data_IF_921380508694
#
_entry.id   IF_921380508694
#
_cell.length_a   1.000
_cell.length_b   1.000
_cell.length_c   1.000
_cell.angle_alpha   90.00
_cell.angle_beta   90.00
_cell.angle_gamma   90.00
#
_symmetry.space_group_name_H-M   'P 1'
#
loop_
_entity.id
_entity.type
_entity.pdbx_description
1 polymer ?
#
# COMPACT_ATOMS: atom_id res chain seq x y z
N UNK A 1 -12.83 -48.73 -14.54
CA UNK A 1 -11.81 -49.71 -13.16
C UNK A 1 -11.50 -48.25 -12.51
N UNK A 2 -11.77 -47.35 -12.47
CA UNK A 2 -11.28 -45.94 -11.71
C UNK A 2 -12.62 -45.76 -10.40
N UNK A 3 -13.52 -46.42 -10.48
CA UNK A 3 -14.00 -46.17 -9.23
C UNK A 3 -14.38 -46.82 -8.06
N UNK A 4 -13.95 -47.64 -7.55
CA UNK A 4 -13.67 -49.15 -6.81
C UNK A 4 -13.00 -47.86 -5.64
N UNK A 5 -11.55 -47.55 -6.12
CA UNK A 5 -10.23 -47.22 -4.89
C UNK A 5 -11.10 -45.85 -4.07
N UNK A 6 -11.81 -44.93 -4.84
CA UNK A 6 -12.23 -43.65 -3.26
C UNK A 6 -12.84 -44.67 -2.47
N UNK A 7 -14.00 -45.71 -2.25
CA UNK A 7 -14.85 -46.16 -1.38
C UNK A 7 -13.98 -46.68 0.22
N UNK A 8 -12.90 -47.64 -0.47
CA UNK A 8 -12.36 -48.09 0.80
C UNK A 8 -11.09 -47.18 1.41
N UNK A 9 -11.02 -46.11 1.23
CA UNK A 9 -10.27 -44.99 2.22
C UNK A 9 -11.44 -44.07 2.72
N UNK A 10 -12.78 -43.80 2.38
CA UNK A 10 -13.37 -43.45 3.55
C UNK A 10 -13.61 -44.19 4.60
N UNK A 11 -14.07 -45.95 4.18
CA UNK A 11 -14.18 -46.32 5.10
C UNK A 11 -13.10 -46.74 6.53
N UNK A 12 -11.80 -46.39 6.44
CA UNK A 12 -10.97 -46.97 7.18
C UNK A 12 -10.98 -45.39 8.22
N UNK A 13 -10.83 -44.37 7.46
CA UNK A 13 -10.98 -42.81 8.09
C UNK A 13 -12.15 -42.75 9.81
N UNK A 14 -13.54 -43.58 9.14
CA UNK A 14 -14.77 -43.37 9.83
C UNK A 14 -14.40 -44.71 11.28
N UNK A 15 -13.25 -45.60 10.60
CA UNK A 15 -13.52 -46.74 12.11
C UNK A 15 -12.49 -46.10 12.77
N UNK A 16 -11.70 -45.27 12.45
CA UNK A 16 -10.39 -44.70 12.59
C UNK A 16 -11.14 -43.30 13.78
N UNK A 17 -11.87 -42.62 13.75
CA UNK A 17 -12.87 -41.69 14.19
C UNK A 17 -13.67 -42.19 15.42
N UNK A 18 -14.49 -43.62 15.23
CA UNK A 18 -14.85 -44.57 15.97
C UNK A 18 -13.90 -45.14 17.19
N UNK A 19 -12.15 -45.24 16.50
CA UNK A 19 -11.94 -45.95 17.77
C UNK A 19 -11.26 -44.90 18.89
N UNK A 20 -10.81 -43.54 17.99
CA UNK A 20 -10.45 -42.49 18.91
C UNK A 20 -11.53 -41.85 20.13
N UNK A 21 -13.01 -42.20 19.82
CA UNK A 21 -14.28 -41.44 20.90
C UNK A 21 -14.23 -42.35 21.83
N UNK A 22 -14.02 -43.24 21.64
CA UNK A 22 -14.50 -44.62 22.76
C UNK A 22 -13.23 -44.77 23.86
N UNK A 23 -12.20 -44.42 23.69
CA UNK A 23 -10.92 -44.61 24.55
C UNK A 23 -11.03 -43.36 25.37
N UNK A 24 -12.45 -42.62 25.90
CA UNK A 24 -12.28 -41.06 26.27
C UNK A 24 -13.29 -40.90 27.64
N UNK A 25 -13.35 -41.95 28.31
CA UNK A 25 -14.16 -41.97 29.26
C UNK A 25 -13.73 -43.38 30.49
N UNK A 26 -12.53 -43.88 31.30
CA UNK A 26 -12.97 -44.10 32.37
C UNK A 26 -11.08 -44.33 32.79
N UNK A 27 -10.81 -43.06 34.12
CA UNK A 27 -9.85 -43.84 35.03
C UNK A 27 -9.46 -42.14 35.68
N UNK A 28 -10.39 -41.72 36.85
CA UNK A 28 -10.06 -42.25 37.96
C UNK A 28 -9.12 -41.11 38.63
N UNK A 29 -9.69 -40.15 39.58
CA UNK A 29 -8.45 -39.63 40.42
C UNK A 29 -7.21 -40.25 40.97
N UNK A 30 -6.35 -38.86 40.49
CA UNK A 30 -4.69 -38.71 41.31
C UNK A 30 -4.58 -37.72 41.56
N UNK A 31 -3.89 -36.48 42.81
CA UNK A 31 -3.52 -35.57 42.97
C UNK A 31 -2.40 -35.36 41.88
N UNK A 32 -2.42 -33.97 41.81
CA UNK A 32 -1.37 -33.05 41.26
C UNK A 32 -0.02 -32.47 42.66
N UNK A 33 0.18 -33.31 42.73
CA UNK A 33 1.58 -32.71 43.40
C UNK A 33 3.14 -33.01 42.79
N UNK A 34 4.22 -32.59 42.71
CA UNK A 34 5.31 -32.23 41.89
C UNK A 34 5.24 -32.24 40.86
N UNK A 35 4.92 -30.73 40.03
CA UNK A 35 5.60 -30.16 39.10
C UNK A 35 6.79 -29.61 39.17
N UNK A 36 7.10 -29.31 40.80
CA UNK A 36 8.46 -28.51 40.82
C UNK A 36 9.94 -29.30 40.38
N UNK A 37 9.86 -30.74 40.46
CA UNK A 37 11.34 -31.84 40.27
C UNK A 37 11.43 -32.22 38.90
N UNK A 38 10.09 -31.51 38.55
CA UNK A 38 10.78 -32.02 37.01
C UNK A 38 11.74 -30.57 35.89
N UNK A 39 11.65 -29.59 36.67
CA UNK A 39 12.05 -28.12 36.19
C UNK A 39 13.23 -28.27 36.78
N UNK A 40 13.79 -28.75 37.99
CA UNK A 40 15.16 -28.77 38.11
C UNK A 40 16.05 -30.37 37.52
N UNK A 41 15.36 -30.98 37.03
CA UNK A 41 15.91 -32.30 36.47
C UNK A 41 16.18 -32.11 34.54
N UNK A 42 16.16 -30.65 33.97
CA UNK A 42 15.90 -30.15 33.22
C UNK A 42 17.26 -28.84 32.94
N UNK A 43 17.78 -28.59 33.90
CA UNK A 43 18.72 -27.67 33.95
C UNK A 43 19.80 -27.97 33.85
N UNK A 44 20.19 -29.67 34.20
CA UNK A 44 21.53 -30.39 33.60
C UNK A 44 22.41 -30.61 32.61
N UNK A 45 22.07 -30.68 31.41
CA UNK A 45 22.42 -30.75 30.03
C UNK A 45 22.99 -29.46 29.11
N UNK A 46 23.94 -28.66 29.25
CA UNK A 46 24.65 -28.87 28.29
C UNK A 46 25.22 -29.24 27.34
N UNK A 47 24.78 -30.13 26.48
CA UNK A 47 25.40 -30.49 25.11
C UNK A 47 26.75 -29.63 24.77
N UNK A 48 27.88 -29.20 24.91
CA UNK A 48 28.84 -28.73 24.40
C UNK A 48 28.83 -29.48 22.78
N UNK A 49 28.28 -29.36 22.03
CA UNK A 49 28.57 -29.96 20.20
C UNK A 49 29.42 -28.76 19.96
N UNK A 50 30.96 -29.08 19.95
CA UNK A 50 31.96 -28.47 19.49
C UNK A 50 31.65 -28.59 17.57
N UNK A 51 31.14 -28.31 16.78
CA UNK A 51 31.21 -28.58 15.59
C UNK A 51 32.47 -28.12 14.80
N UNK A 52 33.10 -28.67 14.12
CA UNK A 52 34.67 -28.54 13.72
C UNK A 52 34.50 -27.41 12.37
N UNK A 53 35.24 -26.55 12.79
CA UNK A 53 35.60 -25.41 11.72
C UNK A 53 36.01 -25.65 10.17
N UNK A 54 35.48 -25.53 8.75
CA UNK A 54 35.87 -26.23 7.66
C UNK A 54 37.02 -25.51 7.22
N UNK A 55 38.16 -26.52 6.89
CA UNK A 55 39.52 -25.26 6.61
C UNK A 55 39.30 -25.35 5.16
N UNK A 56 40.15 -24.18 4.84
CA UNK A 56 39.18 -23.35 3.49
C UNK A 56 40.02 -24.63 2.22
N UNK A 57 39.44 -24.64 1.78
CA UNK A 57 39.65 -25.20 0.41
C UNK A 57 40.11 -24.61 -0.65
N UNK A 58 41.76 -25.10 -1.08
CA UNK A 58 42.45 -23.92 -2.01
C UNK A 58 41.89 -24.24 -3.59
N UNK A 59 41.40 -23.46 -4.15
CA UNK A 59 40.90 -22.60 -5.20
C UNK A 59 42.14 -23.48 -6.17
N UNK A 60 41.69 -24.36 -7.23
CA UNK A 60 42.51 -24.59 -8.29
C UNK A 60 41.91 -23.93 -9.28
N UNK A 61 43.15 -23.31 -9.85
CA UNK A 61 42.55 -22.75 -11.01
C UNK A 61 42.02 -23.52 -12.21
N UNK A 62 40.90 -23.42 -12.73
CA UNK A 62 39.84 -23.84 -13.80
C UNK A 62 40.86 -23.75 -15.19
N UNK A 63 41.30 -24.14 -16.16
CA UNK A 63 41.88 -24.10 -17.11
C UNK A 63 40.84 -23.49 -17.94
N UNK A 64 40.90 -22.25 -19.07
CA UNK A 64 40.41 -21.55 -19.85
C UNK A 64 40.14 -22.85 -20.78
N UNK A 65 38.67 -22.82 -21.59
CA UNK A 65 38.29 -24.07 -22.15
C UNK A 65 38.43 -23.22 -23.85
N UNK A 66 38.93 -23.68 -25.00
CA UNK A 66 38.97 -23.26 -25.66
C UNK A 66 37.11 -22.60 -26.93
N UNK A 67 37.14 -21.37 -27.14
CA UNK A 67 35.63 -21.14 -27.95
C UNK A 67 35.60 -21.68 -29.10
N UNK A 68 35.32 -22.59 -29.44
CA UNK A 68 35.12 -22.87 -30.70
C UNK A 68 34.49 -21.87 -32.05
N UNK A 69 35.20 -21.15 -32.51
CA UNK A 69 35.25 -20.17 -33.96
C UNK A 69 34.31 -21.36 -35.08
N UNK A 70 33.27 -21.40 -35.06
CA UNK A 70 32.77 -22.25 -35.89
C UNK A 70 31.43 -20.96 -36.51
N UNK A 71 31.86 -20.22 -38.37
CA UNK A 71 31.04 -19.58 -38.64
C UNK A 71 29.56 -20.49 -39.16
N UNK A 72 28.73 -19.85 -38.02
CA UNK A 72 27.40 -20.10 -38.71
C UNK A 72 27.00 -19.70 -39.96
N UNK A 73 26.29 -20.07 -40.88
CA UNK A 73 26.08 -19.18 -41.85
C UNK A 73 24.50 -18.68 -41.78
N UNK A 74 24.53 -17.30 -42.24
CA UNK A 74 23.43 -16.63 -42.19
C UNK A 74 22.22 -17.34 -42.93
N UNK A 75 21.06 -17.65 -42.79
CA UNK A 75 20.08 -17.31 -43.98
C UNK A 75 19.81 -16.16 -44.66
N UNK A 76 19.75 -16.29 -45.69
CA UNK A 76 19.49 -15.45 -46.55
C UNK A 76 17.63 -15.09 -46.83
N UNK A 77 17.42 -13.99 -46.03
CA UNK A 77 15.49 -13.92 -45.75
C UNK A 77 15.18 -12.89 -47.20
N UNK A 78 14.44 -13.70 -48.20
CA UNK A 78 13.91 -13.15 -49.53
C UNK A 78 13.36 -12.02 -49.04
N UNK A 79 13.63 -10.57 -49.60
CA UNK A 79 13.01 -9.15 -49.81
C UNK A 79 12.04 -9.51 -50.49
N UNK A 80 10.70 -9.39 -50.04
CA UNK A 80 9.65 -9.20 -50.52
C UNK A 80 9.26 -7.89 -50.22
N UNK A 81 9.05 -7.32 -51.85
CA UNK A 81 8.79 -6.06 -51.68
C UNK A 81 7.67 -5.70 -51.05
N UNK A 82 7.42 -4.74 -50.00
CA UNK A 82 5.80 -4.43 -49.49
C UNK A 82 4.84 -3.77 -50.28
N UNK A 83 3.89 -4.62 -51.11
CA UNK A 83 2.26 -3.77 -51.46
C UNK A 83 2.46 -3.14 -51.15
N UNK A 84 1.97 -1.33 -51.69
CA UNK A 84 1.75 -0.37 -51.22
C UNK A 84 -0.20 -0.61 -51.47
N UNK A 85 -0.33 -1.27 -50.30
CA UNK A 85 -2.00 -1.10 -50.09
C UNK A 85 -2.15 0.73 -49.70
N UNK A 86 -2.84 1.04 -50.78
CA UNK A 86 -3.59 2.83 -50.91
C UNK A 86 -4.82 2.60 -50.38
N UNK A 87 -5.00 3.11 -49.03
CA UNK A 87 -5.96 3.06 -47.83
C UNK A 87 -6.19 4.79 -48.44
N UNK A 88 -7.31 4.48 -49.05
CA UNK A 88 -8.19 6.28 -48.95
C UNK A 88 -8.16 6.23 -47.60
N UNK A 89 -7.80 7.66 -46.82
CA UNK A 89 -8.60 7.95 -45.71
C UNK A 89 -10.33 8.04 -46.09
N UNK A 90 -10.90 7.22 -44.64
CA UNK A 90 -12.32 7.54 -44.95
C UNK A 90 -12.16 8.75 -43.81
N UNK A 91 -12.40 9.99 -44.30
CA UNK A 91 -13.15 11.11 -43.89
C UNK A 91 -14.26 11.28 -42.84
N UNK A 92 -13.68 10.50 -41.47
CA UNK A 92 -14.18 10.75 -40.20
C UNK A 92 -14.67 11.59 -39.98
N UNK A 93 -15.63 12.49 -39.98
CA UNK A 93 -16.14 13.81 -39.07
C UNK A 93 -16.07 13.51 -37.71
N UNK A 94 -14.65 14.81 -36.97
CA UNK A 94 -14.55 14.65 -36.13
C UNK A 94 -15.68 14.99 -35.21
N UNK A 95 -16.22 13.86 -34.55
CA UNK A 95 -17.24 14.08 -33.21
C UNK A 95 -16.85 14.99 -32.48
N UNK A 96 -17.01 16.28 -32.33
CA UNK A 96 -16.63 17.07 -31.58
C UNK A 96 -16.66 16.62 -30.38
N UNK A 97 -15.71 15.98 -29.02
CA UNK A 97 -16.40 15.73 -27.75
C UNK A 97 -17.35 17.24 -27.00
N UNK A 98 -18.40 15.90 -26.82
CA UNK A 98 -19.76 16.72 -26.55
C UNK A 98 -19.48 16.20 -24.99
N UNK A 99 -18.89 17.59 -23.82
CA UNK A 99 -18.55 17.85 -22.98
C UNK A 99 -19.56 17.66 -22.07
N UNK A 100 -20.52 16.03 -21.83
CA UNK A 100 -21.41 15.65 -20.68
C UNK A 100 -20.55 16.16 -19.09
N UNK A 101 -20.95 17.24 -19.42
CA UNK A 101 -20.89 17.94 -17.94
C UNK A 101 -21.97 16.99 -16.99
N UNK A 102 -21.60 16.11 -16.01
CA UNK A 102 -22.12 15.15 -15.62
C UNK A 102 -22.20 15.58 -14.14
N UNK A 103 -23.59 16.29 -14.26
CA UNK A 103 -24.18 17.53 -13.42
C UNK A 103 -23.91 16.56 -12.42
N UNK A 104 -23.61 16.80 -10.83
CA UNK A 104 -23.31 16.15 -9.72
C UNK A 104 -25.27 17.24 -9.03
N UNK A 105 -25.88 16.46 -8.87
CA UNK A 105 -27.05 16.63 -8.31
C UNK A 105 -27.11 17.79 -7.51
N UNK A 106 -27.81 19.10 -7.53
CA UNK A 106 -28.32 20.09 -7.03
C UNK A 106 -28.32 19.49 -5.26
N UNK A 107 -27.37 20.16 -4.75
CA UNK A 107 -28.05 20.69 -2.95
C UNK A 107 -28.82 21.28 -2.92
N UNK A 108 -30.18 21.07 -2.43
CA UNK A 108 -30.87 21.57 -1.97
C UNK A 108 -30.94 23.40 -0.89
N UNK A 109 -31.76 24.06 -1.67
CA UNK A 109 -31.66 25.65 -1.70
C UNK A 109 -32.45 25.57 -0.11
N UNK A 110 -31.61 26.33 0.63
CA UNK A 110 -32.24 26.72 1.98
C UNK A 110 -31.92 28.11 2.15
N UNK A 111 -33.41 28.94 2.24
CA UNK A 111 -33.92 30.45 2.27
C UNK A 111 -32.93 31.33 1.23
N UNK A 112 -33.05 30.37 -0.21
CA UNK A 112 -32.50 31.28 -1.06
C UNK A 112 -30.95 31.36 -1.22
N UNK A 113 -30.48 30.56 -0.69
CA UNK A 113 -28.81 30.23 -0.39
C UNK A 113 -28.60 29.17 -0.97
N UNK A 114 -27.29 29.03 -2.18
CA UNK A 114 -26.54 27.87 -2.62
C UNK A 114 -26.08 26.85 -1.50
N UNK A 115 -26.63 26.19 -1.49
CA UNK A 115 -25.83 25.07 -0.41
C UNK A 115 -24.68 24.73 -0.39
N UNK A 116 -23.46 24.44 0.21
CA UNK A 116 -22.45 24.41 -0.42
C UNK A 116 -21.48 23.16 0.25
N UNK A 117 -20.56 22.37 -0.07
CA UNK A 117 -20.34 21.61 0.92
C UNK A 117 -19.41 22.00 2.07
N UNK A 118 -19.03 21.89 2.91
CA UNK A 118 -18.04 22.43 4.06
C UNK A 118 -17.20 21.50 4.73
N UNK A 119 -15.67 21.26 4.48
CA UNK A 119 -15.00 20.12 5.30
C UNK A 119 -14.30 21.45 6.20
N UNK A 120 -14.32 20.94 7.45
CA UNK A 120 -13.95 21.27 8.75
C UNK A 120 -12.49 21.44 8.51
N UNK A 121 -11.27 22.61 8.68
CA UNK A 121 -10.16 23.27 8.64
C UNK A 121 -9.48 21.75 9.70
N UNK A 122 -8.75 21.43 9.36
CA UNK A 122 -8.29 20.62 10.21
C UNK A 122 -7.26 21.86 11.29
N UNK A 123 -7.34 21.51 12.70
CA UNK A 123 -6.51 22.38 13.52
C UNK A 123 -5.26 22.63 13.33
N UNK A 124 -4.56 23.47 13.78
CA UNK A 124 -3.06 23.79 14.08
C UNK A 124 -1.74 22.43 13.95
N UNK A 125 -1.36 22.44 12.80
CA UNK A 125 -0.63 21.37 12.73
C UNK A 125 0.57 21.06 14.07
N UNK A 126 0.66 19.85 14.30
CA UNK A 126 1.73 19.60 15.16
C UNK A 126 3.33 20.02 14.56
N UNK A 127 4.26 20.67 15.12
CA UNK A 127 5.53 20.92 15.03
C UNK A 127 6.25 19.63 14.44
N UNK A 128 5.96 18.40 14.31
CA UNK A 128 6.74 17.42 13.87
C UNK A 128 5.65 17.36 11.94
N UNK A 129 4.64 17.81 12.16
CA UNK A 129 3.97 17.40 10.70
C UNK A 129 4.47 18.48 9.86
N UNK A 130 4.71 19.48 10.81
CA UNK A 130 5.49 20.95 10.31
C UNK A 130 6.53 20.53 9.01
N UNK A 131 7.38 19.61 9.68
CA UNK A 131 8.86 19.07 9.05
C UNK A 131 8.40 18.15 8.20
N UNK A 132 7.33 17.06 8.19
CA UNK A 132 6.89 16.13 7.25
C UNK A 132 6.32 16.91 6.10
N UNK A 133 5.57 17.87 6.22
CA UNK A 133 4.80 18.77 5.59
C UNK A 133 5.97 19.50 4.03
N UNK A 134 6.90 20.17 5.55
CA UNK A 134 8.20 20.96 4.23
C UNK A 134 8.71 19.78 3.06
N UNK A 135 9.33 18.37 3.81
CA UNK A 135 9.54 17.51 3.53
C UNK A 135 8.54 16.92 2.15
N UNK A 136 7.44 16.66 2.33
CA UNK A 136 6.77 16.15 0.76
C UNK A 136 6.43 17.46 -0.27
N UNK A 137 6.78 18.69 0.36
CA UNK A 137 6.47 20.16 -0.36
C UNK A 137 7.79 19.83 -1.77
N UNK A 138 8.92 19.70 -0.85
CA UNK A 138 10.15 19.70 -1.38
C UNK A 138 10.30 18.08 -2.49
N UNK A 139 9.88 17.33 -2.23
CA UNK A 139 9.88 16.09 -3.01
C UNK A 139 9.22 16.34 -4.32
N UNK A 140 8.01 16.68 -3.75
CA UNK A 140 6.93 17.53 -4.82
C UNK A 140 7.48 18.50 -5.83
N UNK A 141 7.97 19.68 -5.72
CA UNK A 141 8.33 20.66 -6.07
C UNK A 141 10.01 20.59 -6.79
N UNK A 142 10.37 19.16 -6.79
CA UNK A 142 11.53 19.07 -6.73
C UNK A 142 11.37 17.69 -7.99
N UNK A 143 9.98 16.91 -7.93
CA UNK A 143 9.70 15.94 -8.54
C UNK A 143 10.46 15.08 -8.35
N UNK A 144 10.78 14.44 -7.05
CA UNK A 144 12.15 13.71 -6.61
C UNK A 144 11.84 12.26 -6.51
N UNK A 145 10.52 11.68 -6.67
CA UNK A 145 10.12 10.29 -6.68
C UNK A 145 10.16 10.23 -8.55
N UNK A 146 10.40 11.30 -8.90
CA UNK A 146 10.56 11.04 -10.77
C UNK A 146 8.93 11.25 -11.13
N UNK A 147 9.35 11.44 -12.58
CA UNK A 147 7.87 11.59 -13.92
C UNK A 147 8.64 11.33 -14.99
N UNK A 148 7.84 9.90 -15.64
CA UNK A 148 7.76 9.76 -17.12
C UNK A 148 7.84 11.06 -17.74
N UNK A 149 8.85 11.87 -18.56
CA UNK A 149 8.43 12.42 -19.99
C UNK A 149 7.77 11.80 -20.76
N UNK A 150 6.37 12.26 -21.38
CA UNK A 150 5.20 11.76 -21.46
C UNK A 150 5.67 10.37 -22.54
N UNK A 151 4.96 8.95 -22.24
CA UNK A 151 3.61 8.37 -23.00
C UNK A 151 2.83 8.75 -23.97
N UNK A 152 1.88 9.94 -23.36
CA UNK A 152 0.52 10.11 -23.01
C UNK A 152 -0.20 11.56 -22.86
N UNK A 153 0.33 12.26 -22.46
CA UNK A 153 -0.10 13.96 -22.28
C UNK A 153 -0.21 14.38 -20.91
N UNK A 154 -0.15 13.29 -19.59
CA UNK A 154 -0.35 13.58 -18.60
C UNK A 154 1.13 13.83 -17.66
N UNK A 155 1.53 14.83 -17.19
CA UNK A 155 2.29 14.91 -15.84
C UNK A 155 2.19 14.90 -14.67
N UNK A 156 2.30 13.43 -14.10
CA UNK A 156 2.51 13.39 -12.54
C UNK A 156 3.89 13.71 -12.31
N UNK A 157 3.62 14.19 -10.96
CA UNK A 157 5.07 14.50 -9.71
C UNK A 157 5.02 13.43 -8.87
N UNK A 158 3.88 12.36 -8.68
CA UNK A 158 3.30 11.69 -7.37
C UNK A 158 4.26 10.20 -7.29
N UNK A 159 5.65 10.09 -8.82
CA UNK A 159 6.28 9.27 -8.88
C UNK A 159 5.72 8.19 -10.07
N UNK A 160 6.12 6.92 -10.46
CA UNK A 160 6.31 6.40 -11.48
C UNK A 160 4.83 5.50 -11.54
N UNK A 161 4.21 5.07 -10.52
CA UNK A 161 2.98 4.45 -9.83
C UNK A 161 1.90 5.16 -9.94
N UNK A 162 2.06 6.57 -10.34
CA UNK A 162 1.30 7.69 -10.31
C UNK A 162 0.13 8.00 -11.77
N UNK A 163 1.33 7.45 -12.63
CA UNK A 163 0.51 7.98 -13.91
C UNK A 163 -0.44 6.44 -14.41
N UNK A 164 -1.23 7.44 -15.49
CA UNK A 164 -2.35 6.79 -16.13
C UNK A 164 -2.02 4.81 -16.24
N UNK A 165 -0.74 4.54 -16.54
CA UNK A 165 -0.04 3.38 -16.63
C UNK A 165 0.22 2.92 -15.83
N UNK A 166 1.00 3.60 -14.41
CA UNK A 166 0.85 2.82 -13.35
C UNK A 166 -0.25 2.65 -12.70
N UNK A 167 -1.45 3.37 -12.80
CA UNK A 167 -2.44 3.52 -11.99
C UNK A 167 -3.40 2.37 -12.93
N UNK A 168 -3.07 1.86 -13.45
CA UNK A 168 -4.19 1.58 -14.36
C UNK A 168 -5.43 -0.10 -13.81
N UNK A 169 -4.73 -0.80 -13.33
CA UNK A 169 -5.30 -1.46 -12.66
C UNK A 169 -5.64 -0.81 -11.21
N UNK A 170 -5.34 -0.25 -10.79
CA UNK A 170 -6.27 0.65 -9.58
C UNK A 170 -7.40 1.22 -10.23
N UNK A 171 -7.47 1.88 -11.38
CA UNK A 171 -8.39 2.74 -12.15
C UNK A 171 -9.59 1.74 -11.96
N UNK A 172 -9.31 0.40 -12.58
CA UNK A 172 -10.15 -0.75 -12.88
C UNK A 172 -10.46 -1.37 -11.94
N UNK A 173 -9.78 -1.36 -10.60
CA UNK A 173 -10.39 -2.00 -9.28
C UNK A 173 -11.42 -1.14 -8.98
N UNK A 174 -11.24 0.01 -8.56
CA UNK A 174 -11.75 1.01 -8.35
C UNK A 174 -12.88 1.11 -9.07
N UNK A 175 -13.21 1.17 -10.35
CA UNK A 175 -14.16 1.58 -11.27
C UNK A 175 -15.24 0.07 -10.80
N UNK A 176 -14.53 -0.94 -10.79
CA UNK A 176 -15.57 -2.57 -10.67
C UNK A 176 -16.21 -1.91 -9.34
N UNK A 177 -15.41 -2.15 -8.18
CA UNK A 177 -15.74 -1.38 -7.18
C UNK A 177 -16.87 -1.23 -6.59
N UNK A 178 -16.74 0.52 -6.75
CA UNK A 178 -18.07 1.30 -7.04
C UNK A 178 -19.14 1.54 -7.70
N UNK A 179 -19.04 0.63 -8.89
CA UNK A 179 -19.73 0.10 -9.78
C UNK A 179 -21.08 -0.89 -9.00
N UNK A 180 -20.43 -1.70 -8.40
CA UNK A 180 -20.85 -2.66 -7.11
C UNK A 180 -21.53 -2.13 -5.86
N UNK A 181 -21.22 -0.84 -5.83
CA UNK A 181 -21.43 -0.14 -4.53
C UNK A 181 -22.01 1.40 -4.78
N UNK A 182 -22.87 1.61 -5.85
CA UNK A 182 -23.03 2.83 -6.42
C UNK A 182 -23.44 4.27 -5.36
N UNK A 183 -24.12 3.41 -3.76
CA UNK A 183 -24.64 4.35 -2.76
C UNK A 183 -23.51 5.29 -2.00
N UNK A 184 -22.04 4.85 -2.19
CA UNK A 184 -21.13 5.56 -1.72
C UNK A 184 -20.54 6.34 -2.32
N UNK A 185 -21.28 7.62 -1.94
CA UNK A 185 -21.41 8.93 -2.53
C UNK A 185 -20.40 9.92 -2.13
N UNK A 186 -19.55 9.53 -0.74
CA UNK A 186 -18.86 10.60 -0.05
C UNK A 186 -17.42 9.77 0.04
N UNK A 187 -16.21 10.56 -0.62
CA UNK A 187 -15.08 10.22 -0.74
C UNK A 187 -14.04 10.83 0.14
N UNK A 188 -12.94 10.56 1.09
CA UNK A 188 -11.73 11.35 1.27
C UNK A 188 -10.75 10.49 0.74
N UNK A 189 -9.84 11.20 -0.27
CA UNK A 189 -8.63 10.49 -0.40
C UNK A 189 -6.99 11.55 0.38
N UNK A 190 -6.41 10.74 1.03
CA UNK A 190 -5.60 11.01 2.17
C UNK A 190 -4.57 10.52 2.48
N UNK A 191 -3.27 10.91 1.78
CA UNK A 191 -3.13 11.73 0.85
C UNK A 191 -3.81 11.29 -0.56
N UNK A 192 -4.26 13.09 -1.31
CA UNK A 192 -4.51 12.89 -2.58
C UNK A 192 -3.47 12.75 -3.82
N UNK A 193 -1.91 12.92 -3.46
CA UNK A 193 -1.24 13.44 -4.16
C UNK A 193 -1.66 14.55 -5.45
N UNK A 194 -1.13 14.65 -6.37
CA UNK A 194 -1.46 15.18 -7.81
C UNK A 194 -2.72 15.31 -8.13
N UNK A 195 -3.30 14.46 -8.34
CA UNK A 195 -4.53 14.06 -8.76
C UNK A 195 -4.54 13.52 -10.26
N UNK A 196 -3.24 12.93 -11.11
CA UNK A 196 -2.79 12.14 -11.71
C UNK A 196 -3.91 11.30 -12.31
N UNK A 197 -4.27 10.41 -11.73
CA UNK A 197 -5.52 9.49 -12.12
C UNK A 197 -6.72 9.21 -11.84
N UNK A 198 -6.37 10.08 -10.50
CA UNK A 198 -8.31 9.76 -9.84
C UNK A 198 -9.15 9.87 -10.94
N UNK A 199 -9.37 11.22 -11.48
CA UNK A 199 -10.65 11.42 -12.71
C UNK A 199 -10.53 10.69 -13.57
N UNK A 200 -9.77 9.53 -13.73
CA UNK A 200 -10.53 8.44 -14.50
C UNK A 200 -11.30 7.46 -14.00
N UNK A 201 -10.93 7.60 -12.84
CA UNK A 201 -12.25 6.92 -12.24
C UNK A 201 -13.72 7.39 -12.06
N UNK A 202 -14.52 7.00 -13.08
CA UNK A 202 -15.91 8.28 -13.13
C UNK A 202 -16.40 8.12 -11.51
N UNK A 203 -16.10 7.54 -10.95
CA UNK A 203 -17.05 7.41 -9.44
C UNK A 203 -16.65 8.58 -8.60
N UNK A 204 -14.98 8.92 -8.65
CA UNK A 204 -14.77 9.65 -8.02
C UNK A 204 -14.57 10.69 -8.46
N UNK A 205 -14.68 10.88 -9.93
CA UNK A 205 -14.92 12.24 -10.53
C UNK A 205 -16.51 12.46 -10.08
N UNK A 206 -17.71 11.73 -10.48
CA UNK A 206 -18.60 11.85 -10.10
C UNK A 206 -19.59 11.68 -8.82
N UNK A 207 -19.01 11.76 -7.96
CA UNK A 207 -19.38 11.46 -6.34
C UNK A 207 -20.02 12.71 -6.02
N UNK A 208 -20.44 12.63 -4.87
CA UNK A 208 -21.73 13.83 -3.88
C UNK A 208 -20.60 14.68 -3.56
N UNK A 209 -19.37 13.95 -2.78
CA UNK A 209 -18.42 15.06 -2.16
C UNK A 209 -16.89 14.02 -2.46
N UNK A 210 -16.04 14.62 -3.02
CA UNK A 210 -14.97 14.03 -2.93
C UNK A 210 -14.11 14.62 -2.32
N UNK A 211 -13.08 15.05 -1.24
CA UNK A 211 -12.01 15.47 -0.38
C UNK A 211 -10.73 14.62 -0.52
N UNK A 212 -9.95 15.42 -1.06
CA UNK A 212 -8.58 15.38 -1.89
C UNK A 212 -7.64 16.17 -0.33
N UNK A 213 -6.98 15.11 0.36
CA UNK A 213 -6.46 15.79 1.84
C UNK A 213 -4.58 15.46 1.06
N UNK A 214 -3.66 16.49 1.41
CA UNK A 214 -2.67 16.29 1.03
C UNK A 214 -1.72 16.85 2.13
N UNK A 215 -0.41 16.17 2.61
CA UNK A 215 0.66 16.86 3.86
C UNK A 215 1.41 17.72 2.90
N UNK A 216 1.64 17.49 1.53
CA UNK A 216 2.72 18.74 0.43
C UNK A 216 1.15 19.82 0.70
N UNK A 217 1.55 20.86 1.47
CA UNK A 217 0.59 21.81 1.38
C UNK A 217 0.37 22.46 -0.62
N UNK A 218 1.88 22.54 -1.09
CA UNK A 218 2.56 22.63 -2.58
C UNK A 218 1.21 21.87 -3.41
N UNK A 219 1.07 20.70 -3.15
CA UNK A 219 -0.19 19.89 -4.01
C UNK A 219 -1.39 20.03 -3.94
N UNK A 220 -1.67 20.29 -2.51
CA UNK A 220 -2.90 20.72 -2.14
C UNK A 220 -3.45 22.04 -2.75
N UNK A 221 -2.66 23.05 -2.84
CA UNK A 221 -3.15 24.47 -3.43
C UNK A 221 -3.13 23.94 -5.09
N UNK A 222 -1.94 23.40 -5.30
CA UNK A 222 -2.23 23.23 -6.97
C UNK A 222 -3.60 22.71 -7.72
N UNK A 223 -4.19 21.34 -6.73
CA UNK A 223 -5.49 20.70 -7.34
C UNK A 223 -6.36 21.44 -6.92
N UNK A 224 -6.17 22.53 -5.78
CA UNK A 224 -7.58 23.13 -5.20
C UNK A 224 -7.44 24.54 -6.24
N UNK A 225 -6.67 24.72 -7.24
CA UNK A 225 -6.77 25.59 -8.25
C UNK A 225 -7.25 25.38 -9.73
N UNK A 226 -6.94 23.83 -10.05
CA UNK A 226 -7.19 22.65 -10.96
C UNK A 226 -8.14 22.41 -11.24
N UNK A 227 -8.62 22.39 -10.26
CA UNK A 227 -9.92 20.96 -9.76
C UNK A 227 -11.00 22.53 -9.19
N UNK A 228 -10.91 24.08 -9.45
CA UNK A 228 -11.43 24.79 -8.77
C UNK A 228 -13.09 24.82 -9.24
N UNK A 229 -13.54 24.62 -10.67
CA UNK A 229 -14.75 24.59 -11.35
C UNK A 229 -15.47 23.35 -10.45
N UNK A 230 -14.78 22.50 -10.02
CA UNK A 230 -15.71 20.93 -9.99
C UNK A 230 -16.21 21.62 -8.21
N UNK A 231 -17.51 21.75 -8.07
CA UNK A 231 -17.95 22.35 -7.10
C UNK A 231 -18.05 20.70 -5.76
N UNK A 232 -18.23 19.97 -6.23
CA UNK A 232 -18.34 18.13 -5.65
C UNK A 232 -16.81 17.87 -5.00
N UNK A 233 -15.66 18.96 -5.38
CA UNK A 233 -14.38 18.39 -4.55
C UNK A 233 -13.42 19.61 -4.23
N UNK A 234 -13.53 19.24 -2.91
CA UNK A 234 -12.84 20.19 -1.97
C UNK A 234 -11.37 19.45 -1.42
N UNK A 235 -10.19 20.40 -1.80
CA UNK A 235 -8.68 19.80 -1.77
C UNK A 235 -8.28 21.04 -0.69
N UNK A 236 -7.43 20.08 0.23
CA UNK A 236 -6.88 20.91 1.27
C UNK A 236 -5.40 20.24 1.76
N UNK A 237 -4.84 21.47 2.12
CA UNK A 237 -3.71 20.78 2.69
C UNK A 237 -4.05 19.98 4.14
N UNK A 238 -3.45 18.83 4.03
CA UNK A 238 -4.43 17.66 5.57
C UNK A 238 -3.14 16.81 5.92
N UNK A 239 -2.76 16.97 7.59
CA UNK A 239 -1.93 15.56 7.79
C UNK A 239 -2.70 14.23 8.48
N UNK A 240 -3.02 13.43 8.03
CA UNK A 240 -3.97 12.83 8.15
C UNK A 240 -3.54 12.12 9.59
N UNK A 241 -2.27 12.43 10.79
CA UNK A 241 -1.59 11.83 11.72
C UNK A 241 -2.24 13.07 12.93
N UNK A 242 -2.06 13.96 12.22
CA UNK A 242 -2.16 15.17 13.52
C UNK A 242 -4.22 15.29 13.20
N UNK A 243 -4.59 15.46 12.00
CA UNK A 243 -6.09 16.19 11.82
C UNK A 243 -7.17 14.97 11.78
N UNK A 244 -6.98 13.61 11.84
CA UNK A 244 -7.55 12.73 11.58
C UNK A 244 -8.62 12.83 10.25
N UNK A 245 -9.71 11.89 9.91
CA UNK A 245 -9.93 11.96 9.36
C UNK A 245 -11.17 13.22 8.90
N UNK A 246 -11.21 13.95 7.96
CA UNK A 246 -12.19 14.94 7.79
C UNK A 246 -13.34 14.76 8.26
N UNK A 247 -14.35 15.76 8.46
CA UNK A 247 -15.84 15.45 8.73
C UNK A 247 -16.28 16.82 7.98
N UNK A 248 -17.81 16.39 7.50
CA UNK A 248 -18.18 17.42 6.43
C UNK A 248 -19.49 17.27 6.49
N UNK A 249 -19.99 18.58 6.15
CA UNK A 249 -21.19 19.31 6.73
C UNK A 249 -22.02 20.41 5.43
N UNK A 250 -23.42 20.85 5.31
CA UNK A 250 -23.32 21.66 4.40
C UNK A 250 -23.27 23.13 5.03
N UNK A 251 -23.91 23.96 3.85
CA UNK A 251 -23.83 25.42 4.72
C UNK A 251 -24.97 25.64 5.26
N UNK A 252 -26.08 24.93 4.96
CA UNK A 252 -27.54 24.73 5.53
C UNK A 252 -27.71 23.83 6.40
N UNK A 253 -26.75 22.83 6.64
CA UNK A 253 -26.77 21.67 7.53
C UNK A 253 -25.30 21.73 8.40
N UNK A 254 -25.52 21.94 9.44
CA UNK A 254 -24.15 22.37 10.23
C UNK A 254 -23.55 20.75 11.12
N UNK A 255 -24.77 19.88 11.01
CA UNK A 255 -24.54 18.06 11.18
C UNK A 255 -23.52 18.03 10.73
N UNK A 256 -22.26 17.37 11.54
CA UNK A 256 -21.44 16.65 10.82
C UNK A 256 -21.64 15.46 10.59
N UNK A 257 -21.15 14.91 8.92
CA UNK A 257 -20.90 13.67 8.76
C UNK A 257 -19.98 12.88 8.56
N UNK A 258 -20.10 11.45 8.18
CA UNK A 258 -18.77 11.19 7.96
C UNK A 258 -18.59 10.66 6.39
N UNK A 259 -17.52 10.29 5.89
CA UNK A 259 -17.29 10.02 4.87
C UNK A 259 -18.36 8.61 4.64
N UNK A 260 -18.17 7.85 3.34
CA UNK A 260 -18.09 6.52 2.99
C UNK A 260 -16.99 5.47 3.33
N UNK A 261 -16.36 6.36 2.61
CA UNK A 261 -15.21 5.70 1.98
C UNK A 261 -13.88 6.15 1.87
N UNK A 262 -12.79 6.13 3.02
CA UNK A 262 -11.42 6.54 3.11
C UNK A 262 -10.57 6.11 2.53
N UNK A 263 -9.57 6.24 1.15
CA UNK A 263 -8.75 6.03 0.89
C UNK A 263 -6.98 6.32 1.49
N UNK A 264 -6.36 5.78 1.29
CA UNK A 264 -4.75 5.64 1.78
C UNK A 264 -4.07 5.05 1.06
N UNK A 265 -3.78 5.50 -0.61
CA UNK A 265 -2.75 4.95 -1.36
C UNK A 265 -1.54 5.29 -1.15
N UNK A 266 -0.68 4.54 -1.50
CA UNK A 266 0.72 4.70 -1.47
C UNK A 266 1.81 5.72 -0.26
N UNK A 267 1.19 6.14 0.85
CA UNK A 267 1.38 6.71 1.89
C UNK A 267 1.73 6.20 3.26
N UNK A 268 1.18 5.04 3.95
CA UNK A 268 1.65 4.09 4.82
C UNK A 268 3.09 3.28 4.66
N UNK A 269 3.40 3.21 3.44
CA UNK A 269 4.62 3.13 3.85
C UNK A 269 5.81 4.11 3.70
N UNK A 270 5.40 5.27 3.33
CA UNK A 270 5.93 6.72 3.77
C UNK A 270 5.95 7.23 5.16
N UNK A 271 5.46 6.74 6.10
CA UNK A 271 4.72 7.24 7.79
C UNK A 271 5.45 6.12 8.59
N UNK A 272 6.11 6.71 9.81
CA UNK A 272 7.08 5.74 10.79
C UNK A 272 5.44 5.06 11.47
N UNK A 273 5.97 3.20 11.55
CA UNK A 273 4.98 2.69 12.08
C UNK A 273 3.62 3.11 13.00
N UNK A 274 4.49 3.39 14.45
CA UNK A 274 3.70 4.34 15.26
C UNK A 274 2.64 5.39 14.85
N UNK A 275 3.01 6.13 13.81
CA UNK A 275 1.91 7.14 13.45
C UNK A 275 1.07 6.36 12.76
N UNK A 276 1.78 5.41 11.72
CA UNK A 276 0.59 4.27 10.93
C UNK A 276 -0.36 3.79 12.07
N UNK A 277 -0.60 2.96 12.99
CA UNK A 277 -0.86 2.37 14.33
C UNK A 277 -2.58 3.35 14.62
N UNK A 278 -1.99 5.05 14.85
CA UNK A 278 -2.37 5.65 14.76
C UNK A 278 -3.63 6.19 14.39
N UNK A 279 -3.30 6.33 13.28
CA UNK A 279 -3.77 6.57 11.73
C UNK A 279 -4.97 5.32 11.60
N UNK A 280 -4.38 4.44 11.60
CA UNK A 280 -5.53 3.37 11.04
C UNK A 280 -6.20 3.06 12.42
N UNK A 281 -6.35 3.60 14.01
CA UNK A 281 -7.24 3.70 14.30
C UNK A 281 -8.48 4.81 14.55
N UNK A 282 -7.53 6.14 13.91
CA UNK A 282 -8.64 7.38 13.41
C UNK A 282 -9.25 6.94 12.30
N UNK A 283 -8.85 6.03 11.29
CA UNK A 283 -9.16 5.76 10.43
C UNK A 283 -10.72 4.62 10.56
N UNK A 284 -10.28 3.15 11.36
CA UNK A 284 -11.33 2.74 11.33
C UNK A 284 -12.14 2.61 12.27
N UNK A 285 -11.49 3.31 13.76
CA UNK A 285 -12.68 3.51 15.12
C UNK A 285 -13.29 4.63 15.03
N UNK A 286 -12.69 5.88 14.88
CA UNK A 286 -13.15 7.19 14.70
C UNK A 286 -13.85 7.68 13.64
N UNK A 287 -13.76 7.20 12.55
CA UNK A 287 -14.21 7.88 11.30
C UNK A 287 -15.62 7.78 10.96
N UNK A 288 -16.12 6.87 11.41
CA UNK A 288 -17.74 6.46 10.79
C UNK A 288 -17.47 6.06 9.64
N UNK A 289 -16.40 5.74 8.31
CA UNK A 289 -16.97 5.63 7.44
C UNK A 289 -17.27 3.81 7.02
N UNK A 290 -17.68 3.80 6.02
CA UNK A 290 -18.14 2.47 5.79
C UNK A 290 -16.81 1.36 5.15
N UNK A 291 -16.09 2.11 4.64
CA UNK A 291 -15.46 1.36 3.27
C UNK A 291 -13.89 1.85 3.92
N UNK A 292 -12.80 1.31 3.71
CA UNK A 292 -11.65 1.29 3.80
C UNK A 292 -10.54 1.01 2.82
N UNK A 293 -10.05 1.83 2.11
CA UNK A 293 -9.37 1.84 0.53
C UNK A 293 -7.55 2.06 0.93
N UNK A 294 -6.61 0.95 0.61
CA UNK A 294 -5.43 0.89 0.84
C UNK A 294 -4.44 0.27 -0.18
N UNK A 295 -3.10 0.50 -0.68
CA UNK A 295 -2.26 -0.34 -0.39
C UNK A 295 -1.46 -1.06 0.39
N UNK A 296 -1.17 -2.33 -0.27
CA UNK A 296 -0.32 -3.24 0.95
C UNK A 296 0.65 -3.81 0.00
N UNK A 297 1.85 -4.03 0.89
CA UNK A 297 3.25 -4.39 0.00
C UNK A 297 3.67 -6.52 0.65
N UNK A 298 2.78 -7.33 0.68
CA UNK A 298 2.62 -8.34 1.78
C UNK A 298 4.03 -8.79 1.07
N UNK A 299 4.69 -9.65 2.06
CA UNK A 299 6.32 -9.48 2.26
C UNK A 299 6.52 -10.84 1.13
N UNK A 300 6.24 -11.23 -0.23
CA UNK A 300 6.57 -12.26 -0.98
C UNK A 300 7.58 -11.54 -1.85
N UNK A 301 7.38 -10.88 -2.31
CA UNK A 301 8.65 -10.24 -3.26
C UNK A 301 9.80 -9.30 -3.18
N UNK A 302 10.78 -10.51 -4.06
CA UNK A 302 11.59 -10.70 -3.77
C UNK A 302 13.26 -9.08 -3.57
N UNK A 303 12.61 -8.06 -2.95
CA UNK A 303 13.30 -6.88 -2.39
C UNK A 303 13.88 -7.21 -0.70
N UNK A 304 13.38 -8.14 -0.51
CA UNK A 304 13.58 -8.39 0.60
C UNK A 304 14.44 -9.72 0.70
N UNK A 305 15.44 -9.71 1.26
CA UNK A 305 16.71 -11.26 1.56
C UNK A 305 16.27 -11.79 2.75
N UNK A 306 15.20 -10.96 3.53
CA UNK A 306 14.49 -11.60 4.27
C UNK A 306 13.37 -12.80 3.79
N UNK A 307 13.45 -14.02 3.76
CA UNK A 307 13.05 -15.24 3.25
C UNK A 307 11.77 -15.86 4.34
N UNK A 308 11.14 -15.03 5.12
CA UNK A 308 10.81 -15.67 6.17
C UNK A 308 9.12 -14.77 6.37
N UNK A 309 7.81 -14.56 5.15
CA UNK A 309 6.82 -14.45 5.00
C UNK A 309 6.41 -13.03 6.08
N UNK A 310 5.35 -13.17 6.59
CA UNK A 310 4.99 -12.38 7.90
C UNK A 310 5.72 -12.39 8.78
N UNK A 311 6.80 -11.70 9.16
CA UNK A 311 7.35 -11.74 10.24
C UNK A 311 6.67 -11.94 11.23
N UNK A 312 6.79 -13.24 12.43
CA UNK A 312 6.21 -12.95 13.70
C UNK A 312 6.73 -12.03 15.02
N UNK A 313 7.88 -11.51 14.36
CA UNK A 313 8.80 -10.69 15.19
C UNK A 313 8.30 -9.16 15.14
N UNK A 314 7.42 -8.90 15.70
CA UNK A 314 7.09 -7.22 16.25
C UNK A 314 8.17 -6.59 16.78
N UNK A 315 9.10 -6.52 17.37
CA UNK A 315 10.12 -5.93 17.40
C UNK A 315 10.93 -6.15 16.08
N UNK A 316 11.17 -6.74 15.42
CA UNK A 316 12.33 -6.40 14.01
C UNK A 316 11.33 -5.44 13.05
N UNK A 317 10.06 -5.22 13.19
CA UNK A 317 9.13 -4.21 11.98
C UNK A 317 9.32 -3.02 12.90
N UNK A 318 8.72 -3.29 14.23
CA UNK A 318 8.83 -1.66 14.80
C UNK A 318 10.35 -1.11 14.85
N UNK A 319 11.65 -1.71 14.95
CA UNK A 319 13.13 -1.21 14.93
C UNK A 319 13.02 -0.88 13.24
N UNK A 320 12.67 -1.76 12.30
CA UNK A 320 13.31 -1.27 11.06
C UNK A 320 12.09 0.23 11.00
N UNK A 321 11.19 -0.07 11.04
CA UNK A 321 9.85 1.06 10.32
C UNK A 321 10.11 2.60 11.45
N UNK A 322 11.07 2.15 12.59
CA UNK A 322 11.61 3.19 13.31
C UNK A 322 12.43 3.83 12.66
N UNK A 323 12.17 5.00 11.55
CA UNK A 323 12.85 5.21 10.04
C UNK A 323 14.21 6.31 10.82
N UNK A 324 15.13 6.44 10.84
CA UNK A 324 16.33 7.33 11.32
C UNK A 324 16.26 8.71 11.13
N UNK A 325 15.19 8.35 9.56
CA UNK A 325 15.08 10.28 9.34
C UNK A 325 13.59 10.94 9.75
N UNK A 326 12.95 10.16 10.19
CA UNK A 326 11.77 10.61 10.49
C UNK A 326 10.72 10.37 9.15
N UNK A 327 9.44 11.00 8.75
CA UNK A 327 8.14 10.26 7.92
C UNK A 327 8.98 11.08 6.34
N UNK A 328 8.51 10.26 5.48
CA UNK A 328 9.27 10.41 4.06
C UNK A 328 10.33 9.29 3.62
N UNK A 329 10.62 8.68 4.17
CA UNK A 329 11.49 7.37 3.49
C UNK A 329 10.51 6.43 3.07
N UNK A 330 10.75 5.47 2.91
CA UNK A 330 10.05 3.43 2.31
C UNK A 330 10.13 2.39 2.55
N UNK A 331 9.37 1.90 3.37
CA UNK A 331 9.39 0.28 3.54
C UNK A 331 8.50 -0.46 3.19
N UNK A 332 8.52 -1.64 2.72
CA UNK A 332 7.27 -2.55 2.26
C UNK A 332 6.29 -3.05 3.98
N UNK A 333 5.33 -1.89 3.73
CA UNK A 333 4.14 -2.11 4.54
C UNK A 333 3.43 -3.68 4.43
N UNK A 334 3.30 -4.43 4.95
CA UNK A 334 2.01 -5.40 5.30
C UNK A 334 0.93 -5.63 6.12
N UNK A 335 0.15 -5.29 6.03
CA UNK A 335 -1.20 -4.65 6.82
C UNK A 335 -2.02 -6.01 7.45
N UNK A 336 -1.54 -7.09 6.92
CA UNK A 336 -2.12 -8.90 7.18
C UNK A 336 -0.73 -9.40 8.18
N UNK A 337 0.26 -8.21 8.03
CA UNK A 337 1.17 -8.97 9.18
C UNK A 337 2.19 -8.12 10.04
N UNK A 338 2.22 -9.01 11.17
CA UNK A 338 3.22 -7.82 12.01
C UNK A 338 3.71 -5.91 11.93
N UNK A 339 3.44 -5.13 12.46
CA UNK A 339 2.05 -5.24 14.04
C UNK A 339 1.15 -4.91 14.06
N UNK A 340 0.20 -4.99 12.45
CA UNK A 340 -1.14 -4.37 11.99
C UNK A 340 -2.16 -5.62 12.53
N UNK A 341 -1.48 -6.96 11.52
CA UNK A 341 -2.39 -7.98 11.76
C UNK A 341 -4.00 -7.84 11.18
N UNK A 342 -4.73 -6.80 10.16
CA UNK A 342 -5.32 -7.02 9.95
C UNK A 342 -5.87 -7.88 9.04
N UNK A 343 -7.17 -8.39 9.41
CA UNK A 343 -8.40 -9.13 8.51
C UNK A 343 -8.01 -9.30 7.09
N UNK A 344 -8.64 -10.60 6.40
CA UNK A 344 -8.89 -10.53 4.98
C UNK A 344 -9.12 -9.37 4.20
N UNK A 345 -9.15 -8.29 3.29
CA UNK A 345 -10.06 -7.18 2.93
C UNK A 345 -10.94 -7.97 2.09
N UNK A 346 -11.92 -7.55 1.51
CA UNK A 346 -13.33 -7.70 1.22
C UNK A 346 -12.92 -7.93 0.15
N UNK A 347 -11.94 -6.78 -0.74
CA UNK A 347 -11.33 -6.85 -2.27
C UNK A 347 -9.62 -7.25 -2.07
N UNK A 348 -9.10 -8.07 -2.72
CA UNK A 348 -7.48 -7.54 -2.95
C UNK A 348 -7.28 -7.92 -4.43
N UNK A 349 -6.69 -7.32 -5.31
CA UNK A 349 -6.27 -7.29 -6.49
C UNK A 349 -4.65 -6.61 -6.20
N UNK A 350 -3.94 -7.03 -7.30
CA UNK A 350 -2.57 -6.69 -7.64
C UNK A 350 -2.91 -5.06 -8.06
N UNK A 351 -1.96 -4.23 -7.12
CA UNK A 351 -2.10 -2.73 -7.90
C UNK A 351 -1.27 -2.57 -9.28
N UNK A 352 -0.36 -3.14 -9.67
CA UNK A 352 0.38 -3.02 -10.82
C UNK A 352 0.44 -4.25 -11.18
N UNK A 353 -0.88 -5.34 -11.37
CA UNK A 353 -0.75 -6.52 -12.47
C UNK A 353 -0.39 -6.67 -13.90
N UNK A 354 -0.71 -5.57 -14.65
CA UNK A 354 -0.98 -5.27 -16.06
C UNK A 354 0.57 -4.48 -16.04
N UNK A 355 0.98 -3.42 -15.51
CA UNK A 355 1.98 -2.66 -15.83
C UNK A 355 3.07 -3.32 -14.37
N UNK A 356 3.95 -4.01 -14.49
CA UNK A 356 4.61 -4.94 -13.32
C UNK A 356 5.83 -3.12 -13.07
N UNK A 357 5.59 -2.12 -12.24
CA UNK A 357 6.14 -1.41 -11.64
C UNK A 357 6.60 -1.74 -10.06
N UNK A 358 5.37 -1.94 -9.19
CA UNK A 358 5.87 -2.91 -8.06
C UNK A 358 5.03 -4.11 -7.55
N UNK A 359 5.24 -4.34 -6.47
CA UNK A 359 4.66 -5.72 -5.83
C UNK A 359 3.67 -5.20 -4.72
N UNK A 360 2.86 -4.52 -4.73
CA UNK A 360 1.71 -4.22 -3.93
C UNK A 360 0.14 -4.59 -4.22
N UNK A 361 -0.86 -4.58 -3.66
CA UNK A 361 -2.25 -4.77 -3.89
C UNK A 361 -2.50 -3.64 -3.38
N UNK A 362 -3.94 -3.45 -4.20
CA UNK A 362 -4.96 -2.44 -3.66
C UNK A 362 -6.02 -3.64 -2.44
N UNK A 363 -6.07 -3.04 -1.65
CA UNK A 363 -7.00 -3.44 -0.34
C UNK A 363 -8.30 -2.74 -0.32
N UNK A 364 -9.13 -3.49 -0.20
CA UNK A 364 -10.56 -2.75 0.32
C UNK A 364 -11.23 -3.67 1.17
N UNK A 365 -11.51 -2.94 2.33
CA UNK A 365 -11.62 -3.00 3.48
C UNK A 365 -13.02 -2.79 3.66
N UNK A 366 -13.76 -3.62 4.22
CA UNK A 366 -14.98 -3.09 4.52
C UNK A 366 -15.05 -2.99 6.80
N UNK A 367 -15.39 -1.83 7.19
CA UNK A 367 -15.13 -1.24 8.36
C UNK A 367 -16.59 -2.07 9.02
N UNK A 368 -15.89 -3.37 9.42
CA UNK A 368 -16.59 -4.02 10.19
C UNK A 368 -16.33 -4.02 11.38
N UNK A 369 -17.39 -5.35 12.76
CA UNK A 369 -16.31 -5.71 14.17
C UNK A 369 -14.99 -6.01 13.97
N UNK A 370 -15.19 -7.08 13.09
CA UNK A 370 -13.84 -7.70 12.88
C UNK A 370 -12.43 -7.36 12.65
N UNK A 371 -12.49 -5.95 11.60
CA UNK A 371 -11.29 -5.25 11.24
C UNK A 371 -11.12 -3.99 12.43
N UNK A 372 -12.40 -3.88 13.31
CA UNK A 372 -12.80 -2.75 14.25
C UNK A 372 -11.49 -3.36 15.89
N UNK A 373 -11.91 -4.53 15.46
CA UNK A 373 -11.42 -6.01 16.86
C UNK A 373 -9.89 -6.03 16.47
N UNK A 374 -9.57 -6.35 15.57
CA UNK A 374 -8.35 -6.26 15.12
C UNK A 374 -7.63 -5.00 15.35
N UNK A 375 -7.31 -3.43 14.76
CA UNK A 375 -7.06 -2.22 15.40
C UNK A 375 -7.03 -2.22 16.63
N UNK A 376 -7.93 -2.46 17.26
CA UNK A 376 -8.34 -1.64 19.10
C UNK A 376 -7.02 -2.98 20.03
N UNK A 377 -6.97 -4.38 19.33
CA UNK A 377 -5.91 -4.97 19.83
C UNK A 377 -4.49 -4.97 18.87
N UNK A 378 -4.36 -4.24 18.32
CA UNK A 378 -3.39 -3.69 17.96
C UNK A 378 -2.01 -3.62 18.68
N UNK A 379 -0.83 -4.06 19.02
CA UNK A 379 -0.23 -4.14 20.02
C UNK A 379 0.84 -2.62 19.46
N UNK A 380 0.90 -1.38 20.26
CA UNK A 380 1.80 -0.39 20.48
C UNK A 380 3.18 -1.09 19.77
N UNK A 381 4.07 -0.24 18.94
CA UNK A 381 5.59 -0.59 18.89
C UNK A 381 6.32 -0.32 20.12
N UNK A 382 7.06 -0.76 20.56
CA UNK A 382 8.06 -0.49 21.56
C UNK A 382 8.37 1.12 21.37
N UNK A 383 7.79 2.05 22.23
CA UNK A 383 9.07 3.06 22.30
C UNK A 383 10.40 2.84 22.36
N UNK A 384 11.09 3.29 21.23
CA UNK A 384 12.63 3.27 21.23
C UNK A 384 12.58 4.45 21.71
N UNK A 385 13.12 4.40 22.73
CA UNK A 385 13.89 6.01 23.19
C UNK A 385 14.87 6.51 22.13
N UNK A 386 14.58 7.95 22.10
CA UNK A 386 15.70 8.07 21.00
C UNK A 386 17.04 7.56 21.32
N UNK A 387 17.65 7.16 20.47
CA UNK A 387 19.40 6.91 20.77
C UNK A 387 19.75 8.05 21.31
N UNK A 388 20.16 8.28 21.93
CA UNK A 388 20.83 9.27 22.43
C UNK A 388 21.58 10.02 21.13
N UNK A 389 21.35 10.79 21.04
CA UNK A 389 22.25 11.57 19.66
C UNK A 389 23.85 11.42 19.48
N UNK A 390 24.37 10.57 18.95
CA UNK A 390 25.94 10.15 19.11
C UNK A 390 26.44 11.45 18.76
N UNK A 391 27.52 12.14 19.75
CA UNK A 391 28.15 13.27 19.67
C UNK A 391 28.99 12.77 18.25
N UNK A 392 28.28 14.29 17.82
CA UNK A 392 28.63 14.75 16.07
C UNK A 392 29.88 14.57 16.11
N UNK A 393 30.89 14.20 15.90
CA UNK A 393 32.30 14.36 15.88
C UNK A 393 32.38 14.76 14.68
N UNK A 394 32.37 16.42 15.10
CA UNK A 394 32.66 17.71 13.53
C UNK A 394 32.85 16.98 12.44
N UNK A 395 32.05 16.47 11.63
CA UNK A 395 32.47 15.79 9.80
C UNK A 395 33.11 17.15 9.59
N UNK A 396 33.65 17.13 8.72
CA UNK A 396 34.27 18.19 7.73
C UNK A 396 33.02 18.43 6.72
N UNK A 397 32.93 19.71 5.96
CA UNK A 397 31.55 20.35 5.06
C UNK A 397 31.99 19.53 3.79
N UNK A 398 32.46 18.77 3.78
CA UNK A 398 32.32 18.25 2.06
C UNK A 398 31.56 16.80 2.16
N UNK A 399 30.66 16.49 2.56
CA UNK A 399 29.56 15.05 3.16
C UNK A 399 28.42 15.26 3.05
N UNK A 400 27.54 16.74 3.11
CA UNK A 400 26.30 16.59 2.95
C UNK A 400 25.51 16.66 1.31
N UNK A 401 25.72 15.65 0.34
CA UNK A 401 25.20 15.03 -0.79
C UNK A 401 23.93 13.85 -0.54
N UNK A 402 23.04 14.45 -0.55
CA UNK A 402 21.68 13.38 -0.44
C UNK A 402 22.08 12.15 -1.25
N UNK A 403 21.89 11.11 -0.41
CA UNK A 403 21.73 9.87 -1.18
C UNK A 403 20.67 9.17 -1.89
N UNK A 404 19.05 10.05 -1.90
CA UNK A 404 17.80 9.94 -1.95
C UNK A 404 17.90 9.28 -3.41
N UNK A 405 19.01 9.51 -4.80
CA UNK A 405 18.55 9.27 -6.03
C UNK A 405 19.06 7.65 -6.12
N UNK A 406 20.01 7.04 -5.07
CA UNK A 406 20.49 5.40 -5.15
C UNK A 406 19.80 4.46 -5.34
N UNK A 407 18.63 4.58 -4.92
CA UNK A 407 17.64 3.59 -4.45
C UNK A 407 16.89 3.25 -5.82
N UNK A 408 16.52 3.92 -6.73
CA UNK A 408 15.45 4.20 -8.42
C UNK A 408 16.75 3.88 -9.05
N UNK A 409 18.13 4.10 -8.76
CA UNK A 409 18.98 4.06 -10.36
C UNK A 409 19.22 2.44 -10.96
N UNK A 410 18.91 1.65 -10.08
CA UNK A 410 19.31 0.03 -10.07
C UNK A 410 17.99 -0.45 -11.38
N UNK A 411 16.97 0.63 -11.90
CA UNK A 411 16.08 0.10 -12.90
C UNK A 411 16.32 0.67 -14.46
N UNK A 412 17.64 0.45 -14.53
CA UNK A 412 18.41 0.42 -16.02
C UNK A 412 18.84 -0.83 -16.62
N UNK A 413 17.25 -1.09 -17.49
CA UNK A 413 17.22 -2.17 -18.53
C UNK A 413 18.54 -1.65 -19.82
N UNK A 414 19.56 -2.79 -19.51
CA UNK A 414 20.00 -2.87 -20.75
C UNK A 414 19.52 -2.98 -22.48
N UNK A 415 19.22 -1.77 -22.93
CA UNK A 415 19.32 -1.92 -24.61
C UNK A 415 20.55 -2.29 -25.05
#
# INVERSE_FOLDING_TARGET
MKSRWMWLVSLNLVALVIALTTLGTRTACAPLRDLRDLRDQLRGTVLNVTLPVPSPVPMVPVPALPVPTVPVPVPTVPTVQPEVVTVQPEVVAAVAPTSVVTQVPPLDDCDGREDRFVVEPCAELMADAAQAAHRFDEIYARQAWGSRVQELGTHTRSGLGSDMKGAFDWITGLTKFFNQNPELQTIADIPSGDMGWQMAVRHLNTAKLYFGGDIAKSVAVDNAKRYRAHENKILQHWDLYSCGVPKWSTTCNSTKNSFDVIMIRDALQHIAISKVQQILRKVILDSGAKWFITSSYPATDTLRTDPYGCSTNENLFCSKGAMPAGDGGWYPIALDCAPFHLPSPAFKTASHGTFKIENDFLYIYKIDDALKEAVLNMKPCPSFAPAKPTPVTAATPEMLRPQFARSFSRFRNPQ
#
